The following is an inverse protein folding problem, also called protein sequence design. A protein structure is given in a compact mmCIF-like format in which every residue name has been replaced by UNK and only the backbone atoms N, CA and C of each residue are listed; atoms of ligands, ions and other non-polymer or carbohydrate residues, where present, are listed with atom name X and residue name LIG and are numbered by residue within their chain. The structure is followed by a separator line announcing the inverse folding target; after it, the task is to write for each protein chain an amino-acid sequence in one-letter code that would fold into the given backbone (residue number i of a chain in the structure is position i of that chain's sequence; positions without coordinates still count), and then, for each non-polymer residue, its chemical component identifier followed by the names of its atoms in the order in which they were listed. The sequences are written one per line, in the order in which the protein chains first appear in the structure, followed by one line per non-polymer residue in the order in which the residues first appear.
data_IF_444151162158
#
_entry.id   IF_444151162158
#
_cell.length_a   1.000
_cell.length_b   1.000
_cell.length_c   1.000
_cell.angle_alpha   90.00
_cell.angle_beta   90.00
_cell.angle_gamma   90.00
#
_symmetry.space_group_name_H-M   'P 1'
#
loop_
_entity.id
_entity.type
_entity.pdbx_description
1 polymer ?
#
# COMPACT_ATOMS: atom_id res chain seq x y z
N UNK A 1 9.35 3.80 -1.54
CA UNK A 1 8.16 3.03 -0.77
C UNK A 1 8.62 2.51 0.43
N UNK A 2 9.56 1.63 0.77
CA UNK A 2 10.02 1.06 2.15
C UNK A 2 9.94 1.87 3.26
N UNK A 3 10.22 3.59 3.34
CA UNK A 3 10.03 4.52 4.57
C UNK A 3 8.93 4.99 4.70
N UNK A 4 7.97 4.82 3.89
CA UNK A 4 6.65 5.24 4.05
C UNK A 4 5.62 3.84 4.67
N UNK A 5 5.60 2.87 4.47
CA UNK A 5 5.29 1.67 4.64
C UNK A 5 5.57 1.29 5.71
N UNK A 6 6.76 1.04 5.99
CA UNK A 6 7.64 0.18 7.33
C UNK A 6 7.67 -0.75 7.54
N UNK A 7 7.16 -2.08 6.51
CA UNK A 7 6.64 -3.39 6.49
C UNK A 7 8.05 -4.01 7.98
N UNK A 8 7.03 -5.16 9.16
CA UNK A 8 6.97 -6.04 10.03
C UNK A 8 7.33 -6.83 9.24
N UNK A 9 6.09 -7.18 8.70
CA UNK A 9 5.22 -8.92 8.38
C UNK A 9 4.67 -8.54 7.13
N UNK A 10 4.82 -9.48 5.94
CA UNK A 10 3.84 -9.77 5.15
C UNK A 10 2.90 -10.71 4.92
N UNK A 11 1.77 -10.68 4.53
CA UNK A 11 1.01 -12.07 3.90
C UNK A 11 1.11 -12.05 2.71
N UNK A 12 0.28 -14.11 2.48
CA UNK A 12 1.31 -14.40 1.69
C UNK A 12 0.46 -13.77 0.41
N UNK A 13 1.44 -13.49 -0.77
CA UNK A 13 0.91 -12.92 -1.99
C UNK A 13 -0.26 -13.52 -2.84
N UNK A 14 -1.11 -13.27 -3.09
CA UNK A 14 -2.24 -13.81 -4.01
C UNK A 14 -1.86 -13.53 -5.18
N UNK A 15 -2.08 -14.41 -6.65
CA UNK A 15 -2.16 -13.88 -7.83
C UNK A 15 -3.65 -13.84 -7.90
N UNK A 16 -3.85 -13.08 -8.99
CA UNK A 16 -5.27 -12.83 -9.91
C UNK A 16 -5.02 -12.29 -11.03
N UNK A 17 -6.11 -13.20 -11.99
CA UNK A 17 -6.16 -12.94 -12.82
C UNK A 17 -7.79 -12.32 -13.42
N UNK A 18 -8.00 -11.38 -14.30
CA UNK A 18 -9.27 -11.28 -14.17
C UNK A 18 -9.05 -11.34 -16.41
N UNK A 19 -10.13 -11.77 -16.82
CA UNK A 19 -10.52 -11.99 -18.15
C UNK A 19 -11.73 -11.46 -18.59
N UNK A 20 -11.84 -10.90 -19.98
CA UNK A 20 -13.61 -10.15 -20.42
C UNK A 20 -14.70 -10.45 -19.59
N UNK A 21 -15.26 -9.26 -18.79
CA UNK A 21 -16.26 -9.99 -18.20
C UNK A 21 -15.51 -9.64 -16.17
N UNK A 22 -14.57 -9.84 -16.24
CA UNK A 22 -14.05 -10.19 -15.09
C UNK A 22 -13.85 -8.91 -14.38
N UNK A 23 -14.44 -8.77 -13.02
CA UNK A 23 -14.21 -7.70 -11.89
C UNK A 23 -14.24 -8.22 -10.53
N UNK A 24 -14.22 -7.13 -9.43
CA UNK A 24 -14.37 -7.25 -8.01
C UNK A 24 -14.91 -6.15 -7.51
N UNK A 25 -15.99 -6.73 -7.02
CA UNK A 25 -16.84 -5.36 -6.21
C UNK A 25 -16.26 -5.04 -5.55
N UNK A 26 -17.06 -3.49 -5.36
CA UNK A 26 -16.18 -3.00 -3.76
C UNK A 26 -16.44 -3.52 -2.37
N UNK A 27 -15.42 -3.60 -1.77
CA UNK A 27 -15.65 -3.98 -0.53
C UNK A 27 -14.40 -3.21 0.51
N UNK A 28 -13.93 -3.99 1.95
CA UNK A 28 -13.19 -3.61 2.19
C UNK A 28 -12.22 -4.86 2.70
N UNK A 29 -10.84 -5.30 2.71
CA UNK A 29 -10.19 -6.39 3.06
C UNK A 29 -10.50 -6.72 4.41
N UNK A 30 -10.31 -7.60 4.99
CA UNK A 30 -10.04 -8.25 6.30
C UNK A 30 -8.88 -7.40 7.26
N UNK A 31 -9.28 -7.24 8.61
CA UNK A 31 -8.51 -6.96 9.23
C UNK A 31 -7.33 -7.46 9.66
N UNK A 32 -7.08 -8.83 9.63
CA UNK A 32 -6.30 -10.32 9.71
C UNK A 32 -6.35 -11.25 8.68
N UNK A 33 -4.83 -10.82 7.96
CA UNK A 33 -4.98 -12.19 6.97
C UNK A 33 -3.72 -13.26 8.00
N UNK A 34 -3.35 -14.43 7.60
CA UNK A 34 -2.27 -15.27 7.86
C UNK A 34 -0.94 -15.14 6.61
N UNK A 35 0.18 -15.22 7.66
CA UNK A 35 1.33 -15.54 6.18
C UNK A 35 1.13 -16.99 6.21
N UNK A 36 2.95 -17.27 5.39
CA UNK A 36 2.99 -18.69 5.25
C UNK A 36 3.14 -19.63 6.17
N UNK A 37 2.98 -19.02 7.25
CA UNK A 37 3.38 -20.10 8.64
C UNK A 37 1.86 -19.92 9.34
N UNK A 38 1.43 -19.01 9.07
CA UNK A 38 -0.02 -19.34 9.53
C UNK A 38 -0.39 -18.48 10.41
N UNK A 39 0.97 -17.45 10.77
CA UNK A 39 0.74 -16.62 12.03
C UNK A 39 0.20 -15.43 11.32
N UNK A 40 -0.86 -14.93 12.50
CA UNK A 40 -1.84 -13.53 11.90
C UNK A 40 -1.28 -12.20 11.81
N UNK A 41 -1.20 -11.78 10.77
CA UNK A 41 -0.64 -10.43 9.93
C UNK A 41 -1.72 -9.65 9.87
N UNK A 42 -1.69 -8.62 10.73
CA UNK A 42 -2.52 -7.09 10.82
C UNK A 42 -2.34 -6.32 9.28
N UNK A 43 -3.39 -6.52 8.71
CA UNK A 43 -3.47 -5.47 7.20
C UNK A 43 -3.54 -3.79 7.84
N UNK A 44 -2.27 -3.34 7.69
CA UNK A 44 -2.46 -1.47 7.95
C UNK A 44 -2.30 -1.33 5.99
N UNK A 45 -1.95 -1.91 5.04
CA UNK A 45 -1.72 -1.63 4.00
C UNK A 45 -1.63 -2.70 3.31
N UNK A 46 -2.89 -2.01 2.24
CA UNK A 46 -2.65 -3.12 1.16
C UNK A 46 -2.02 -2.91 -0.06
N UNK A 47 -1.83 -3.17 -0.98
CA UNK A 47 -0.95 -3.62 -1.97
C UNK A 47 -1.69 -4.20 -3.51
N UNK A 48 -1.82 -3.41 -4.68
CA UNK A 48 -1.69 -4.10 -5.90
C UNK A 48 -0.97 -3.80 -6.52
N UNK A 49 0.40 -5.39 -7.13
CA UNK A 49 1.47 -5.01 -7.91
C UNK A 49 0.67 -5.25 -9.11
N UNK A 50 0.86 -4.76 -10.33
CA UNK A 50 0.96 -4.94 -11.86
C UNK A 50 1.74 -6.02 -12.45
N UNK A 51 0.96 -6.24 -13.48
CA UNK A 51 1.71 -7.57 -13.91
C UNK A 51 1.66 -7.82 -15.49
N UNK A 52 0.11 -7.19 -15.87
CA UNK A 52 0.08 -7.03 -17.41
C UNK A 52 0.12 -5.41 -17.55
N UNK A 53 1.18 -5.49 -19.02
CA UNK A 53 1.16 -3.80 -19.54
C UNK A 53 -0.38 -3.46 -19.03
N UNK A 54 0.02 -2.28 -19.40
CA UNK A 54 -1.40 -1.47 -19.25
C UNK A 54 -2.22 -1.54 -20.67
N UNK A 55 -1.34 -1.85 -21.79
CA UNK A 55 -1.71 -1.41 -23.28
C UNK A 55 -2.27 -3.01 -23.59
N UNK A 56 -2.04 -3.86 -22.90
CA UNK A 56 -2.58 -4.95 -23.26
C UNK A 56 -4.02 -5.38 -23.22
N UNK A 57 -4.43 -4.67 -21.75
CA UNK A 57 -5.77 -5.23 -21.65
C UNK A 57 -6.68 -3.76 -21.36
N UNK A 58 -8.09 -3.61 -21.55
CA UNK A 58 -9.00 -2.63 -21.39
C UNK A 58 -9.91 -2.91 -20.00
N UNK A 59 -10.22 -1.61 -19.44
CA UNK A 59 -10.99 -1.65 -18.08
C UNK A 59 -10.19 -2.80 -17.20
N UNK A 60 -10.55 -2.79 -16.18
CA UNK A 60 -9.71 -3.61 -14.97
C UNK A 60 -9.15 -2.70 -14.21
N UNK A 61 -9.15 -1.48 -13.91
CA UNK A 61 -8.85 -0.13 -13.16
C UNK A 61 -8.76 -0.79 -11.57
N UNK A 62 -7.94 -0.71 -10.36
CA UNK A 62 -7.90 -0.30 -9.36
C UNK A 62 -8.97 0.52 -8.85
N UNK A 63 -10.17 0.65 -8.16
CA UNK A 63 -10.66 1.69 -7.92
C UNK A 63 -10.07 1.78 -6.20
N UNK A 64 -10.23 3.23 -5.95
CA UNK A 64 -9.95 3.33 -4.55
C UNK A 64 -10.91 4.74 -3.85
N UNK A 65 -11.67 4.42 -3.31
CA UNK A 65 -13.19 5.56 -2.61
C UNK A 65 -11.95 6.27 -1.58
N UNK A 66 -11.83 7.56 -2.17
CA UNK A 66 -11.42 8.56 -1.15
C UNK A 66 -12.78 9.52 -0.81
N UNK A 67 -12.30 10.03 0.27
CA UNK A 67 -13.41 11.32 0.78
C UNK A 67 -13.40 12.39 -0.68
N UNK A 68 -12.56 12.29 -1.00
CA UNK A 68 -12.19 13.79 -2.05
C UNK A 68 -12.84 13.27 -3.63
N UNK A 69 -13.39 11.66 -3.63
CA UNK A 69 -13.69 11.62 -5.01
C UNK A 69 -12.53 10.05 -5.52
N UNK A 70 -13.17 9.17 -6.11
CA UNK A 70 -13.29 7.73 -6.35
C UNK A 70 -11.67 8.21 -7.56
N UNK A 71 -11.19 6.94 -6.80
CA UNK A 71 -9.57 7.10 -8.23
C UNK A 71 -9.07 6.07 -8.57
N UNK A 72 -8.72 5.74 -10.07
CA UNK A 72 -9.13 4.46 -10.51
C UNK A 72 -7.16 4.84 -11.17
N UNK A 73 -6.72 3.44 -10.84
CA UNK A 73 -5.13 3.21 -11.21
C UNK A 73 -5.06 2.21 -12.38
N UNK A 74 -4.50 2.50 -13.29
CA UNK A 74 -4.18 1.47 -13.76
C UNK A 74 -2.99 1.79 -14.65
N UNK A 75 -1.73 1.61 -13.50
CA UNK A 75 -0.07 1.96 -14.40
C UNK A 75 0.45 0.52 -14.94
N UNK A 76 1.74 0.91 -15.34
CA UNK A 76 2.20 0.27 -15.91
C UNK A 76 2.75 -1.21 -14.87
N UNK A 77 3.22 -2.12 -16.33
CA UNK A 77 3.56 -3.91 -15.46
C UNK A 77 5.10 -3.26 -14.60
N UNK A 78 4.87 -3.77 -13.29
CA UNK A 78 6.12 -3.56 -12.11
C UNK A 78 6.16 -2.73 -11.58
N UNK A 79 4.82 -1.86 -11.43
CA UNK A 79 4.26 -0.92 -10.93
C UNK A 79 3.12 -1.32 -9.83
N UNK A 80 3.21 -0.76 -8.44
CA UNK A 80 2.66 -1.06 -7.45
C UNK A 80 1.92 0.06 -6.88
N UNK A 81 0.59 -0.06 -6.74
CA UNK A 81 -0.50 0.50 -5.92
C UNK A 81 -0.27 0.73 -4.12
N UNK A 82 -0.01 1.55 -3.36
CA UNK A 82 -0.03 1.24 -1.92
C UNK A 82 -1.20 1.83 -1.34
N UNK A 83 -2.68 1.05 -0.30
CA UNK A 83 -3.35 1.76 0.26
C UNK A 83 -3.42 1.67 1.37
N UNK A 84 -4.30 2.26 1.78
CA UNK A 84 -4.58 1.63 3.86
C UNK A 84 -5.90 0.91 3.49
N UNK A 85 -5.69 -0.11 3.94
CA UNK A 85 -6.41 -1.21 3.73
C UNK A 85 -7.82 -1.21 4.54
N UNK A 86 -8.45 -0.10 5.25
CA UNK A 86 -9.36 -0.04 5.32
C UNK A 86 -10.54 0.73 4.57
N UNK A 87 -9.58 1.41 3.30
CA UNK A 87 -10.33 2.19 2.45
C UNK A 87 -11.15 1.11 1.57
N UNK A 88 -12.50 1.91 1.28
CA UNK A 88 -13.07 0.56 0.24
C UNK A 88 -12.53 0.78 -1.02
N UNK A 89 -12.54 -0.15 -1.68
CA UNK A 89 -12.07 -0.43 -3.23
C UNK A 89 -12.49 -1.24 -3.82
N UNK A 90 -12.39 -1.60 -4.81
CA UNK A 90 -12.51 -2.89 -6.46
C UNK A 90 -11.70 -2.70 -7.43
N UNK A 91 -12.15 -3.70 -8.72
CA UNK A 91 -11.78 -3.57 -10.02
C UNK A 91 -12.70 -3.58 -10.53
N UNK A 92 -12.40 -2.69 -11.60
CA UNK A 92 -13.95 -2.29 -12.48
C UNK A 92 -13.56 -3.64 -13.72
N UNK A 93 -14.83 -3.55 -14.48
CA UNK A 93 -14.94 -4.74 -15.09
C UNK A 93 -14.13 -4.57 -16.71
N UNK A 94 -13.19 -5.80 -16.41
CA UNK A 94 -12.17 -5.93 -17.87
C UNK A 94 -12.73 -6.03 -19.08
N UNK A 95 -13.13 -5.27 -20.17
CA UNK A 95 -13.57 -5.20 -21.31
C UNK A 95 -12.86 -6.22 -22.60
N UNK A 96 -11.83 -6.05 -22.72
CA UNK A 96 -10.60 -6.72 -23.28
C UNK A 96 -9.29 -7.20 -22.94
N UNK A 97 -8.60 -8.28 -23.22
CA UNK A 97 -7.32 -8.69 -22.80
C UNK A 97 -7.25 -9.30 -21.50
N UNK A 98 -6.20 -9.19 -20.95
CA UNK A 98 -6.20 -10.15 -19.29
C UNK A 98 -5.37 -9.09 -18.68
N UNK A 99 -6.16 -8.85 -17.35
CA UNK A 99 -5.28 -8.25 -16.44
C UNK A 99 -4.67 -9.22 -15.10
N UNK A 100 -3.20 -9.13 -15.12
CA UNK A 100 -2.68 -10.04 -13.79
C UNK A 100 -2.37 -9.20 -13.35
N UNK A 101 -2.34 -9.47 -11.70
CA UNK A 101 -1.79 -9.08 -10.82
C UNK A 101 -1.57 -9.38 -9.25
N UNK A 102 -0.20 -9.26 -8.96
CA UNK A 102 0.01 -9.83 -7.60
C UNK A 102 -1.25 -8.59 -6.10
N UNK A 103 -1.27 -9.39 -5.36
CA UNK A 103 -2.20 -8.85 -3.86
C UNK A 103 -1.83 -9.17 -2.99
N UNK A 104 -1.73 -8.43 -1.65
CA UNK A 104 -1.25 -8.83 -0.05
C UNK A 104 -1.86 -7.72 0.61
N UNK A 105 -0.88 -7.93 1.31
CA UNK A 105 -0.91 -6.75 2.55
C UNK A 105 -0.08 -7.07 3.66
N UNK A 106 0.43 -5.96 4.19
CA UNK A 106 1.73 -5.38 4.87
C UNK A 106 1.42 -4.75 6.50
N UNK A 107 1.76 -5.49 7.40
CA UNK A 107 1.55 -5.19 8.81
C UNK A 107 2.81 -4.04 8.82
N UNK A 108 2.09 -2.87 9.01
CA UNK A 108 3.45 -2.26 9.29
C UNK A 108 4.23 -1.54 10.67
N UNK A 109 5.25 -1.44 10.91
CA UNK A 109 5.67 -0.86 12.34
C UNK A 109 4.57 0.21 12.74
N UNK A 110 4.43 0.82 12.16
CA UNK A 110 3.37 1.99 12.72
C UNK A 110 2.07 1.98 11.86
N UNK A 111 1.38 1.68 12.95
CA UNK A 111 -0.43 1.15 12.79
C UNK A 111 -0.76 2.37 11.98
N UNK A 112 -1.07 3.57 12.15
CA UNK A 112 -2.14 4.22 11.80
C UNK A 112 -1.54 4.92 10.62
N UNK A 113 -2.13 5.56 9.80
CA UNK A 113 -1.78 5.96 8.38
C UNK A 113 -1.13 7.55 8.56
N UNK A 114 -2.19 8.29 9.46
CA UNK A 114 -1.51 9.49 9.51
C UNK A 114 -0.08 9.92 9.64
N UNK A 115 0.09 8.79 11.12
CA UNK A 115 1.38 8.78 11.74
C UNK A 115 2.42 8.63 10.92
N UNK A 116 2.42 7.30 9.60
CA UNK A 116 3.42 6.43 8.69
C UNK A 116 3.55 8.27 7.91
N UNK A 117 2.37 8.93 7.29
CA UNK A 117 2.39 10.17 6.44
C UNK A 117 3.44 11.05 7.08
N UNK A 118 3.04 11.71 8.59
CA UNK A 118 4.27 12.80 9.22
C UNK A 118 5.51 12.33 9.46
N UNK A 119 5.93 11.19 9.78
CA UNK A 119 7.23 10.36 9.64
C UNK A 119 8.18 10.05 8.48
N UNK A 120 7.21 9.76 6.89
CA UNK A 120 7.33 9.97 5.59
C UNK A 120 8.12 11.85 5.53
N UNK A 121 7.01 12.65 5.80
CA UNK A 121 7.24 14.02 5.46
C UNK A 121 8.57 14.34 6.73
N UNK A 122 8.81 13.79 7.71
CA UNK A 122 9.56 14.76 8.50
C UNK A 122 10.97 14.01 7.91
N UNK A 123 11.30 12.68 7.25
CA UNK A 123 12.19 12.06 6.53
C UNK A 123 12.66 12.76 5.30
N UNK A 124 11.73 13.04 4.61
CA UNK A 124 11.97 13.80 3.45
C UNK A 124 12.74 14.71 3.38
N UNK A 125 12.38 15.74 4.98
CA UNK A 125 12.44 17.19 5.17
C UNK A 125 13.82 17.12 6.09
N UNK A 126 14.42 16.13 6.32
CA UNK A 126 15.75 15.84 6.65
C UNK A 126 16.57 15.15 6.18
N UNK A 127 15.87 14.52 4.86
CA UNK A 127 17.26 14.43 3.60
C UNK A 127 17.65 15.32 2.87
N UNK A 128 16.64 16.73 2.88
CA UNK A 128 17.00 17.47 2.52
C UNK A 128 18.25 18.81 3.34
N UNK A 129 18.43 18.51 4.67
CA UNK A 129 19.61 18.76 5.30
C UNK A 129 20.71 18.66 4.77
N UNK A 130 21.91 19.36 5.14
CA UNK A 130 23.08 19.23 4.88
C UNK A 130 23.85 18.97 6.82
N UNK A 131 23.14 18.64 7.44
CA UNK A 131 23.82 18.19 8.46
C UNK A 131 23.20 19.10 9.68
N UNK A 132 24.36 19.26 10.62
CA UNK A 132 24.10 20.33 11.97
C UNK A 132 23.08 19.93 12.68
N UNK A 133 23.30 20.66 13.82
CA UNK A 133 22.37 21.07 15.16
C UNK A 133 20.68 20.78 14.49
N UNK A 134 20.34 21.02 13.87
CA UNK A 134 18.86 21.13 13.42
C UNK A 134 18.70 19.47 12.57
N UNK A 135 19.82 19.24 12.09
CA UNK A 135 19.72 17.93 11.25
C UNK A 135 19.55 16.87 12.70
N UNK A 136 20.64 17.10 13.73
CA UNK A 136 20.23 16.17 14.68
C UNK A 136 19.21 16.01 15.51
N UNK A 137 18.68 17.58 16.28
CA UNK A 137 17.04 17.27 16.46
C UNK A 137 16.29 17.06 15.74
N UNK A 138 16.60 16.98 14.37
CA UNK A 138 15.38 15.82 13.02
C UNK A 138 15.54 14.60 13.13
N UNK A 139 16.57 13.93 13.36
CA UNK A 139 16.95 12.61 13.54
C UNK A 139 16.23 12.26 14.93
N UNK A 140 16.68 13.08 16.25
CA UNK A 140 16.11 12.80 17.70
C UNK A 140 14.49 13.02 17.48
N UNK A 141 13.93 13.84 16.77
CA UNK A 141 12.07 13.85 16.68
C UNK A 141 12.16 12.51 16.20
N UNK A 142 12.42 12.57 15.05
CA UNK A 142 11.90 10.90 14.36
C UNK A 142 12.60 9.72 14.86
N UNK A 143 12.97 9.58 15.76
CA UNK A 143 13.73 8.73 16.95
C UNK A 143 12.63 8.54 17.77
N UNK A 144 11.82 9.62 18.32
CA UNK A 144 11.34 9.45 19.49
C UNK A 144 9.58 9.17 18.72
N UNK A 145 9.91 9.57 17.55
CA UNK A 145 8.11 9.62 17.40
C UNK A 145 8.32 7.72 16.74
N UNK A 146 9.20 7.52 16.44
CA UNK A 146 8.91 5.72 16.49
C UNK A 146 9.51 5.15 17.53
N UNK A 147 10.23 5.61 18.67
CA UNK A 147 9.30 5.21 19.83
C UNK A 147 8.33 4.76 20.24
N UNK A 148 7.41 5.84 20.43
CA UNK A 148 6.66 6.54 20.78
C UNK A 148 5.18 5.65 19.97
N UNK A 149 5.32 5.25 18.43
CA UNK A 149 4.27 5.15 17.65
C UNK A 149 4.93 3.66 17.29
N UNK A 150 5.72 2.81 17.33
CA UNK A 150 6.55 1.61 16.80
C UNK A 150 5.51 0.56 17.25
N UNK A 151 5.30 -0.26 16.87
CA UNK A 151 4.14 -1.27 17.44
C UNK A 151 4.63 -2.52 16.41
N UNK A 152 5.19 -3.86 17.23
CA UNK A 152 6.01 -5.03 16.81
C UNK A 152 4.60 -5.81 16.35
#
# INVERSE_FOLDING_TARGET
MRSWARPVRWSLPMFARYGPGGHYGVHTDNAVVHDENGWPVRTDISFTLFLSDAATYDGGALLVRDPAGDREFRPEAGSAVLYPTGQLHGVTPVTRGERLVCVGWIQSLVRRADQRELLFDLERVRSGMDGGEAALLMDMAIGNLLRMWGED
#
